data_IF_829811957271
#
_entry.id   IF_829811957271
#
_cell.length_a   1.000
_cell.length_b   1.000
_cell.length_c   1.000
_cell.angle_alpha   90.00
_cell.angle_beta   90.00
_cell.angle_gamma   90.00
#
_symmetry.space_group_name_H-M   'P 1'
#
loop_
_entity.id
_entity.type
_entity.pdbx_description
1 polymer ?
#
# COMPACT_ATOMS: atom_id res chain seq x y z
N UNK A 1 -31.53 -1.19 11.09
CA UNK A 1 -30.79 -2.39 9.78
C UNK A 1 -30.28 -3.18 10.75
N UNK A 2 -30.40 -4.13 11.35
CA UNK A 2 -29.32 -5.41 12.15
C UNK A 2 -28.29 -5.26 11.12
N UNK A 3 -27.23 -5.01 12.38
CA UNK A 3 -25.59 -5.20 11.05
C UNK A 3 -24.87 -6.44 11.24
N UNK A 4 -25.00 -6.82 12.29
CA UNK A 4 -24.12 -7.73 12.43
C UNK A 4 -24.04 -8.33 14.17
N UNK A 5 -24.76 -9.39 13.96
CA UNK A 5 -24.23 -10.15 15.12
C UNK A 5 -22.95 -10.68 15.46
N UNK A 6 -22.14 -10.85 14.51
CA UNK A 6 -20.56 -11.83 15.08
C UNK A 6 -19.93 -11.14 14.93
N UNK A 7 -18.68 -11.35 15.45
CA UNK A 7 -17.72 -10.22 15.64
C UNK A 7 -16.83 -10.11 14.45
N UNK A 8 -16.38 -8.58 14.32
CA UNK A 8 -15.76 -8.53 12.95
C UNK A 8 -14.30 -9.10 12.61
N UNK A 9 -14.10 -9.50 13.80
CA UNK A 9 -12.58 -10.57 13.34
C UNK A 9 -12.62 -11.44 14.00
N UNK A 10 -14.24 -12.48 13.26
CA UNK A 10 -14.51 -13.56 13.10
C UNK A 10 -13.82 -14.44 12.57
N UNK A 11 -13.03 -13.59 11.42
CA UNK A 11 -12.68 -14.31 9.89
C UNK A 11 -11.23 -13.50 9.78
N UNK A 12 -10.27 -14.52 9.20
CA UNK A 12 -9.29 -13.99 8.76
C UNK A 12 -9.46 -12.70 8.05
N UNK A 13 -9.12 -11.53 7.61
CA UNK A 13 -8.88 -10.18 7.05
C UNK A 13 -7.95 -10.30 5.37
N UNK A 14 -8.30 -9.67 4.46
CA UNK A 14 -7.51 -9.68 3.62
C UNK A 14 -6.49 -8.36 3.57
N UNK A 15 -5.33 -8.60 4.18
CA UNK A 15 -4.28 -7.15 4.89
C UNK A 15 -4.21 -6.51 3.70
N UNK A 16 -3.52 -5.59 3.65
CA UNK A 16 -2.81 -4.80 2.27
C UNK A 16 -2.08 -3.75 3.00
N UNK A 17 -0.81 -3.44 2.47
CA UNK A 17 0.05 -2.71 2.84
C UNK A 17 -0.10 -1.17 1.39
N UNK A 18 0.20 -0.30 2.11
CA UNK A 18 0.32 1.19 1.04
C UNK A 18 1.65 1.79 1.14
N UNK A 19 2.28 1.82 0.35
CA UNK A 19 3.65 2.64 0.21
C UNK A 19 3.58 3.28 -0.70
N UNK A 20 4.02 4.64 -0.32
CA UNK A 20 3.45 5.86 -0.49
C UNK A 20 5.08 6.58 -1.00
N UNK A 21 5.43 6.90 -1.88
CA UNK A 21 6.79 7.82 -2.33
C UNK A 21 6.72 9.21 -2.21
N UNK A 22 7.19 10.11 -1.90
CA UNK A 22 7.35 11.44 -1.77
C UNK A 22 6.63 12.04 -3.57
N UNK A 23 5.66 13.12 -3.56
CA UNK A 23 4.78 13.25 -4.43
C UNK A 23 3.83 12.23 -5.10
N UNK A 24 3.70 11.20 -4.55
CA UNK A 24 2.52 10.74 -4.58
C UNK A 24 1.27 11.18 -5.07
N UNK A 25 0.75 10.43 -5.48
CA UNK A 25 -1.35 10.97 -5.99
C UNK A 25 -1.69 10.41 -4.86
N UNK A 26 -2.36 11.74 -3.62
CA UNK A 26 -3.22 11.97 -2.37
C UNK A 26 -4.52 10.91 -2.76
N UNK A 27 -4.83 11.55 -3.47
CA UNK A 27 -6.51 11.06 -4.54
C UNK A 27 -6.53 9.85 -4.55
N UNK A 28 -5.46 8.93 -4.89
CA UNK A 28 -5.72 7.59 -5.31
C UNK A 28 -5.28 6.88 -4.01
N UNK A 29 -4.77 7.62 -3.61
CA UNK A 29 -4.28 7.01 -1.65
C UNK A 29 -6.11 6.75 -1.43
N UNK A 30 -6.55 8.04 -1.09
CA UNK A 30 -7.56 8.09 -0.21
C UNK A 30 -8.51 7.38 -1.07
N UNK A 31 -9.04 7.06 -2.22
CA UNK A 31 -10.37 6.86 -2.88
C UNK A 31 -9.62 4.85 -2.73
N UNK A 32 -8.75 4.33 -2.70
CA UNK A 32 -8.20 3.11 -2.57
C UNK A 32 -8.95 2.80 -1.24
N UNK A 33 -8.25 3.62 0.21
CA UNK A 33 -8.75 3.51 1.20
C UNK A 33 -10.13 3.36 1.87
N UNK A 34 -10.97 4.40 1.40
CA UNK A 34 -12.29 4.90 1.27
C UNK A 34 -13.16 3.55 0.50
N UNK A 35 -12.46 3.07 -0.27
CA UNK A 35 -13.21 2.10 -1.02
C UNK A 35 -13.40 0.75 0.28
N UNK A 36 -12.19 0.01 0.74
CA UNK A 36 -12.05 -0.68 1.75
C UNK A 36 -13.06 -0.49 2.81
N UNK A 37 -12.79 1.03 3.45
CA UNK A 37 -14.00 1.09 4.36
C UNK A 37 -14.93 1.27 4.16
N UNK A 38 -15.80 1.77 3.52
CA UNK A 38 -16.96 0.96 2.87
C UNK A 38 -17.23 -0.12 2.73
N UNK A 39 -16.37 -1.12 1.75
CA UNK A 39 -16.70 -2.67 2.03
C UNK A 39 -16.62 -3.08 3.19
N UNK A 40 -16.08 -2.90 4.27
CA UNK A 40 -15.73 -3.23 5.73
C UNK A 40 -17.66 -2.81 6.17
N UNK A 41 -17.96 -1.62 6.05
CA UNK A 41 -19.08 -1.10 7.11
C UNK A 41 -20.68 -1.66 6.11
N UNK A 42 -20.03 -2.03 5.26
CA UNK A 42 -21.28 -2.92 4.35
C UNK A 42 -21.23 -4.30 4.63
N UNK A 43 -20.18 -5.25 4.99
CA UNK A 43 -20.12 -6.28 5.23
C UNK A 43 -20.60 -7.05 6.33
N UNK A 44 -21.18 -7.88 6.78
CA UNK A 44 -21.41 -8.39 8.05
C UNK A 44 -20.09 -8.76 8.92
N UNK A 45 -18.79 -9.00 8.20
CA UNK A 45 -17.60 -9.06 8.97
C UNK A 45 -16.48 -7.96 8.41
N UNK A 46 -15.80 -7.47 9.16
CA UNK A 46 -14.62 -6.78 8.47
C UNK A 46 -13.74 -7.89 7.67
N UNK A 47 -13.87 -7.15 6.38
CA UNK A 47 -12.87 -8.17 5.20
C UNK A 47 -11.45 -7.40 5.00
N UNK A 48 -11.27 -6.12 5.35
CA UNK A 48 -10.13 -6.07 4.98
C UNK A 48 -9.55 -4.84 6.00
N UNK A 49 -8.03 -5.12 5.99
CA UNK A 49 -7.51 -4.82 6.87
C UNK A 49 -5.96 -4.25 5.99
N UNK A 50 -5.45 -2.94 6.22
CA UNK A 50 -4.51 -2.32 5.97
C UNK A 50 -3.60 -1.46 6.83
N UNK A 51 -2.35 -1.23 6.07
CA UNK A 51 -1.47 -0.19 6.26
C UNK A 51 -0.82 0.99 5.76
N UNK A 52 -0.64 2.16 6.20
CA UNK A 52 -0.15 2.87 5.04
C UNK A 52 1.27 3.39 5.41
N UNK A 53 2.24 3.45 4.65
CA UNK A 53 3.69 3.47 5.60
C UNK A 53 4.54 4.29 4.23
N UNK A 54 6.01 4.59 4.95
CA UNK A 54 7.14 5.24 3.57
C UNK A 54 8.20 4.68 4.36
N UNK A 55 8.93 4.59 3.23
CA UNK A 55 10.36 4.68 3.37
C UNK A 55 11.20 5.62 3.31
N UNK A 56 10.81 6.82 3.12
CA UNK A 56 10.83 8.55 3.50
C UNK A 56 11.06 9.08 4.62
N UNK A 57 11.01 8.50 5.48
CA UNK A 57 10.23 9.37 6.66
C UNK A 57 8.90 9.48 7.36
N UNK A 58 8.39 9.97 7.98
CA UNK A 58 6.68 10.04 8.42
C UNK A 58 6.05 11.20 8.01
N UNK A 59 6.79 12.18 7.40
CA UNK A 59 6.01 13.48 6.64
C UNK A 59 6.50 13.18 4.98
N UNK A 60 5.27 13.25 4.12
CA UNK A 60 5.53 13.39 3.16
C UNK A 60 4.61 13.96 2.41
N UNK A 61 5.38 14.97 1.09
CA UNK A 61 4.57 15.64 0.45
C UNK A 61 3.95 14.82 -1.00
N UNK A 62 2.78 15.24 -0.62
CA UNK A 62 2.01 14.38 -1.40
C UNK A 62 2.44 15.55 -3.28
N UNK A 63 1.46 14.62 -4.31
CA UNK A 63 1.88 15.68 -5.42
C UNK A 63 1.34 17.11 -5.85
N UNK A 64 0.50 17.06 -5.23
CA UNK A 64 -0.50 18.57 -4.83
C UNK A 64 -0.15 18.92 -3.64
N UNK A 65 1.39 19.07 -3.46
CA UNK A 65 1.48 19.83 -2.35
C UNK A 65 1.20 19.70 -0.62
N UNK A 66 0.36 18.66 -0.85
CA UNK A 66 -0.22 18.20 0.73
C UNK A 66 0.82 17.81 1.42
N UNK A 67 0.66 17.65 2.96
CA UNK A 67 1.54 16.79 3.76
C UNK A 67 0.51 15.86 4.40
N UNK A 68 0.79 14.56 4.10
CA UNK A 68 0.20 13.51 5.27
C UNK A 68 1.80 13.21 5.87
N UNK A 69 0.98 12.99 7.16
CA UNK A 69 1.60 11.96 7.94
C UNK A 69 1.39 10.41 8.20
N UNK A 70 2.30 9.56 7.93
CA UNK A 70 2.48 8.32 7.53
C UNK A 70 3.19 7.27 8.14
N UNK A 71 3.21 6.39 8.92
CA UNK A 71 4.49 5.14 9.23
C UNK A 71 5.09 5.40 8.58
N UNK A 72 6.31 5.33 9.16
CA UNK A 72 7.96 5.02 8.83
C UNK A 72 7.68 3.31 8.42
N UNK A 73 8.06 3.01 7.64
CA UNK A 73 8.24 1.64 7.26
C UNK A 73 9.22 0.98 7.83
N UNK A 74 9.05 -0.42 8.45
CA UNK A 74 10.25 -0.72 8.69
C UNK A 74 9.60 -2.26 8.66
N UNK A 75 10.71 -3.36 9.43
CA UNK A 75 10.12 -4.98 9.69
C UNK A 75 9.13 -4.92 9.97
N UNK A 76 8.38 -3.64 11.11
CA UNK A 76 7.22 -3.99 11.40
C UNK A 76 5.92 -4.57 10.62
N UNK A 77 5.68 -4.16 9.61
CA UNK A 77 4.55 -4.37 8.48
C UNK A 77 4.72 -5.55 8.73
N UNK A 78 3.20 -5.53 8.71
CA UNK A 78 2.46 -7.55 8.82
C UNK A 78 2.44 -7.46 7.10
N UNK A 79 2.81 -9.45 7.22
CA UNK A 79 2.25 -9.56 6.15
C UNK A 79 1.35 -9.44 5.39
N UNK A 80 1.49 -9.24 3.99
CA UNK A 80 -0.41 -8.48 3.28
C UNK A 80 -0.48 -9.69 2.32
N UNK A 81 -1.64 -9.59 1.72
CA UNK A 81 -1.62 -10.45 0.29
C UNK A 81 -0.96 -9.56 -0.72
N UNK A 82 -1.79 -8.05 -0.57
CA UNK A 82 -0.99 -6.97 -1.69
C UNK A 82 -0.15 -5.97 -1.50
N UNK A 83 0.95 -5.46 -1.35
CA UNK A 83 1.53 -4.39 -1.51
C UNK A 83 1.41 -3.80 -2.77
N UNK A 84 1.07 -2.37 -2.59
CA UNK A 84 0.87 -1.44 -3.88
C UNK A 84 1.87 -0.14 -3.16
N UNK A 85 2.45 0.40 -4.23
CA UNK A 85 3.15 1.35 -4.39
C UNK A 85 2.69 3.13 -5.16
N UNK A 86 2.40 3.68 -4.40
CA UNK A 86 1.77 4.98 -5.02
C UNK A 86 2.47 5.84 -5.10
N UNK A 87 2.72 6.06 -6.85
CA UNK A 87 3.29 7.29 -7.12
C UNK A 87 2.51 8.69 -7.87
N UNK A 88 3.12 9.22 -8.61
CA UNK A 88 2.30 10.13 -9.68
C UNK A 88 3.43 10.42 -10.46
N UNK A 89 3.33 11.67 -11.57
CA UNK A 89 4.02 12.30 -12.09
C UNK A 89 4.95 13.43 -11.06
N UNK A 90 6.28 12.97 -11.52
CA UNK A 90 7.46 13.00 -11.01
C UNK A 90 8.38 12.21 -10.70
N UNK A 91 7.66 10.99 -10.02
CA UNK A 91 8.51 10.26 -9.35
C UNK A 91 9.24 9.17 -10.46
N UNK A 92 9.56 9.37 -11.32
CA UNK A 92 10.31 8.45 -12.79
C UNK A 92 11.44 8.97 -12.24
N UNK A 93 12.21 9.31 -11.47
CA UNK A 93 13.35 9.35 -10.84
C UNK A 93 13.34 8.87 -9.56
N UNK A 94 12.66 8.66 -8.89
CA UNK A 94 12.42 8.05 -7.61
C UNK A 94 13.48 7.19 -7.37
N UNK A 95 14.04 6.50 -6.59
CA UNK A 95 15.32 5.34 -6.16
C UNK A 95 15.46 5.71 -4.46
N UNK A 96 14.89 4.61 -3.52
CA UNK A 96 15.36 4.38 -2.53
C UNK A 96 15.88 2.58 -2.48
N UNK A 97 16.82 2.41 -2.09
CA UNK A 97 17.34 0.60 -2.04
C UNK A 97 16.50 0.20 -0.78
N UNK A 98 16.05 1.05 0.28
CA UNK A 98 15.54 0.43 1.53
C UNK A 98 14.13 -0.23 1.00
N UNK A 99 13.40 0.81 0.11
CA UNK A 99 12.37 0.16 -0.47
C UNK A 99 12.44 -0.93 -1.79
N UNK A 100 13.48 -0.84 -2.18
CA UNK A 100 13.77 -2.02 -3.32
C UNK A 100 14.08 -3.17 -2.68
N UNK A 101 14.94 -3.34 -1.47
CA UNK A 101 15.02 -4.52 -0.56
C UNK A 101 13.99 -5.17 -0.16
N UNK A 102 13.14 -4.27 0.30
CA UNK A 102 11.90 -4.57 1.17
C UNK A 102 10.68 -5.11 0.27
N UNK A 103 10.55 -4.57 -0.84
CA UNK A 103 9.68 -5.19 -2.00
C UNK A 103 10.02 -6.55 -2.57
N UNK A 104 11.63 -6.99 -2.69
CA UNK A 104 12.40 -8.13 -2.91
C UNK A 104 11.68 -9.04 -2.13
N UNK A 105 12.16 -8.61 -0.93
CA UNK A 105 11.55 -9.77 -0.01
C UNK A 105 10.30 -10.03 0.47
N UNK A 106 9.25 -8.93 -0.02
CA UNK A 106 8.02 -9.12 -0.01
C UNK A 106 7.49 -10.11 -0.84
N UNK A 107 8.00 -9.61 -2.14
CA UNK A 107 8.38 -10.94 -3.62
C UNK A 107 8.02 -12.00 -3.72
N UNK A 108 9.36 -12.62 -2.78
CA UNK A 108 9.73 -13.81 -2.55
C UNK A 108 9.16 -14.68 -1.53
N UNK A 109 8.38 -13.82 -0.58
CA UNK A 109 7.35 -14.20 0.35
C UNK A 109 6.10 -14.76 -0.15
N UNK A 110 5.53 -14.23 -1.47
CA UNK A 110 4.28 -14.61 -2.55
C UNK A 110 3.41 -13.40 -2.28
N UNK A 111 3.80 -11.95 -1.77
CA UNK A 111 2.92 -11.52 -1.74
C UNK A 111 2.67 -10.33 -3.22
N UNK A 112 1.80 -9.92 -3.46
CA UNK A 112 1.84 -9.72 -4.92
C UNK A 112 1.84 -8.23 -4.85
N UNK A 113 3.00 -7.56 -5.24
CA UNK A 113 2.97 -6.20 -5.53
C UNK A 113 2.36 -5.59 -6.66
N UNK A 114 1.67 -4.24 -6.51
CA UNK A 114 1.53 -3.72 -7.51
C UNK A 114 1.37 -2.59 -7.51
N UNK A 115 1.79 -1.45 -8.50
CA UNK A 115 2.16 -0.44 -8.92
C UNK A 115 0.76 0.44 -9.24
N UNK A 116 0.79 1.40 -8.68
CA UNK A 116 -0.70 2.46 -9.22
C UNK A 116 0.40 3.75 -9.37
N UNK A 117 -0.61 4.19 -10.67
CA UNK A 117 0.12 4.87 -11.27
C UNK A 117 1.35 5.10 -11.87
N UNK A 118 2.39 5.97 -11.39
CA UNK A 118 3.94 5.67 -11.96
C UNK A 118 4.59 5.25 -11.17
N UNK A 119 4.37 4.77 -9.67
CA UNK A 119 4.27 3.78 -9.07
C UNK A 119 5.01 2.70 -9.52
N UNK A 120 4.67 2.18 -10.28
CA UNK A 120 5.61 1.02 -11.18
C UNK A 120 6.89 1.61 -11.72
N UNK A 121 7.31 2.53 -12.50
CA UNK A 121 8.45 2.60 -12.43
C UNK A 121 9.17 2.35 -11.38
N UNK A 122 9.07 2.78 -10.06
CA UNK A 122 9.76 2.32 -8.57
C UNK A 122 10.87 1.00 -8.90
N UNK A 123 9.01 0.17 -8.77
CA UNK A 123 9.84 -1.14 -8.92
C UNK A 123 9.50 -2.00 -9.95
N UNK A 124 9.76 -1.29 -11.34
CA UNK A 124 10.20 -1.40 -12.80
C UNK A 124 11.89 -1.73 -12.74
N UNK A 125 12.34 -1.21 -11.63
CA UNK A 125 13.86 -0.87 -11.25
C UNK A 125 14.20 -2.35 -10.58
N UNK A 126 13.79 -2.82 -10.21
CA UNK A 126 13.91 -4.12 -9.51
C UNK A 126 13.92 -5.29 -10.69
N UNK A 127 14.89 -6.03 -10.39
CA UNK A 127 15.13 -7.13 -11.20
C UNK A 127 14.47 -8.58 -10.59
N UNK A 128 12.74 -8.28 -10.97
CA UNK A 128 12.03 -9.31 -10.75
C UNK A 128 11.43 -9.95 -11.41
N UNK A 129 11.39 -11.07 -11.88
CA UNK A 129 11.07 -11.95 -12.68
C UNK A 129 9.51 -11.61 -13.01
N UNK A 130 8.73 -11.52 -14.54
CA UNK A 130 7.90 -11.01 -15.00
C UNK A 130 6.60 -11.25 -14.20
N UNK A 131 6.89 -12.64 -13.61
CA UNK A 131 5.81 -13.50 -13.17
C UNK A 131 5.01 -12.81 -11.88
N UNK A 132 6.17 -12.03 -11.01
CA UNK A 132 5.87 -11.46 -10.05
C UNK A 132 5.25 -9.78 -10.04
N UNK A 133 5.22 -9.18 -11.13
CA UNK A 133 4.47 -8.48 -11.64
C UNK A 133 3.42 -8.50 -11.81
N UNK A 134 2.15 -7.68 -11.25
CA UNK A 134 0.55 -7.46 -10.92
C UNK A 134 0.35 -6.44 -12.11
#
# INVERSE_FOLDING_TARGET
>A
MEIDILPKTARAQIHMVFIVVPRFNIATLITMIETLRIANYLAPTSIFSWEVASFDGSKIIASNGMTATIKTANDNLKPAEFVFILGSWGTEHYHNQKLTAWLRKRARAGERICGVELGSVSYTHLTLPTSDLV
#
